data_IF_912109817772
#
_entry.id   IF_912109817772
#
_cell.length_a   1.000
_cell.length_b   1.000
_cell.length_c   1.000
_cell.angle_alpha   90.00
_cell.angle_beta   90.00
_cell.angle_gamma   90.00
#
_symmetry.space_group_name_H-M   'P 1'
#
loop_
_entity.id
_entity.type
_entity.pdbx_description
1 polymer ?
#
# COMPACT_ATOMS: atom_id res chain seq x y z
N UNK A 1 -16.16 15.69 7.04
CA UNK A 1 -14.93 15.69 5.51
C UNK A 1 -15.07 14.61 4.48
N UNK A 2 -14.97 15.00 3.11
CA UNK A 2 -15.85 14.36 1.97
C UNK A 2 -14.29 14.38 1.47
N UNK A 3 -13.93 13.18 0.75
CA UNK A 3 -12.77 13.20 -0.56
C UNK A 3 -12.89 11.71 -1.43
N UNK A 4 -12.08 12.10 -2.53
CA UNK A 4 -12.48 11.58 -3.95
C UNK A 4 -11.30 10.10 -3.79
N UNK A 5 -11.97 9.71 -4.04
CA UNK A 5 -11.04 7.50 -4.36
C UNK A 5 -11.39 7.46 -5.75
N UNK A 6 -10.35 7.58 -6.59
CA UNK A 6 -9.94 7.32 -7.88
C UNK A 6 -8.92 5.89 -7.75
N UNK A 7 -9.44 4.84 -8.57
CA UNK A 7 -9.15 3.64 -8.25
C UNK A 7 -9.81 2.67 -7.48
N UNK A 8 -11.17 2.15 -7.63
CA UNK A 8 -11.75 1.47 -6.63
C UNK A 8 -11.24 0.05 -6.80
N UNK A 9 -9.72 -0.51 -7.06
CA UNK A 9 -9.84 -1.55 -7.11
C UNK A 9 -9.71 -2.62 -5.65
N UNK A 10 -9.34 -3.60 -5.10
CA UNK A 10 -9.02 -4.27 -4.34
C UNK A 10 -8.86 -3.02 -2.82
N UNK A 11 -7.27 -2.07 -3.09
CA UNK A 11 -7.25 -1.56 -2.04
C UNK A 11 -7.73 -0.48 -2.17
N UNK A 12 -7.91 0.49 -2.96
CA UNK A 12 -9.10 1.63 -2.97
C UNK A 12 -10.21 1.24 -2.14
N UNK A 13 -10.93 0.08 -2.80
CA UNK A 13 -12.27 -0.15 -1.84
C UNK A 13 -12.02 -0.21 -0.32
N UNK A 14 -11.26 -1.12 -0.23
CA UNK A 14 -11.04 -1.44 0.88
C UNK A 14 -10.44 -0.20 2.48
N UNK A 15 -9.74 0.82 1.33
CA UNK A 15 -9.09 2.15 1.96
C UNK A 15 -11.00 2.78 2.28
N UNK A 16 -11.12 2.81 1.19
CA UNK A 16 -12.84 3.44 1.30
C UNK A 16 -13.89 2.79 2.24
N UNK A 17 -13.68 1.74 2.65
CA UNK A 17 -14.80 0.76 3.58
C UNK A 17 -13.83 1.41 4.86
N UNK A 18 -12.52 1.85 5.47
CA UNK A 18 -12.13 2.10 6.29
C UNK A 18 -12.27 3.10 6.89
N UNK A 19 -12.18 4.47 6.01
CA UNK A 19 -12.83 5.79 5.69
C UNK A 19 -14.18 6.09 6.01
N UNK A 20 -15.19 4.66 5.81
CA UNK A 20 -16.53 5.54 5.94
C UNK A 20 -16.99 4.96 7.25
N UNK A 21 -16.26 3.78 7.83
CA UNK A 21 -16.47 3.16 8.89
C UNK A 21 -16.02 4.49 10.06
N UNK A 22 -15.04 5.26 9.68
CA UNK A 22 -14.80 6.36 10.43
C UNK A 22 -15.59 7.85 10.30
N UNK A 23 -16.53 7.66 9.55
CA UNK A 23 -17.06 8.80 9.06
C UNK A 23 -16.86 10.04 8.19
N UNK A 24 -15.87 9.57 7.50
CA UNK A 24 -15.50 10.03 6.41
C UNK A 24 -16.27 9.87 4.93
N UNK A 25 -17.08 10.52 4.82
CA UNK A 25 -18.05 10.78 3.60
C UNK A 25 -16.65 10.43 2.10
N UNK A 26 -16.84 9.57 1.59
CA UNK A 26 -16.31 8.88 0.21
C UNK A 26 -17.03 8.63 -1.17
N UNK A 27 -16.68 9.56 -2.27
CA UNK A 27 -17.08 9.65 -3.49
C UNK A 27 -16.17 8.55 -4.27
N UNK A 28 -16.13 7.19 -5.34
CA UNK A 28 -15.66 6.45 -5.48
C UNK A 28 -15.62 7.05 -7.29
N UNK A 29 -14.58 6.56 -7.65
CA UNK A 29 -14.39 6.94 -9.66
C UNK A 29 -13.49 5.51 -9.96
N UNK A 30 -14.12 4.96 -11.03
CA UNK A 30 -13.32 4.28 -11.60
C UNK A 30 -13.42 4.39 -13.22
N UNK A 31 -12.91 3.93 -14.15
CA UNK A 31 -13.36 3.64 -15.31
C UNK A 31 -14.86 2.71 -15.85
N UNK A 32 -14.13 1.25 -15.15
CA UNK A 32 -15.82 0.71 -15.38
C UNK A 32 -17.02 1.57 -14.18
N UNK A 33 -17.43 2.26 -14.62
CA UNK A 33 -18.70 2.50 -13.44
C UNK A 33 -19.64 1.51 -13.31
N UNK A 34 -19.53 0.28 -13.84
CA UNK A 34 -20.98 -0.31 -12.86
C UNK A 34 -20.18 -0.63 -11.87
N UNK A 35 -18.94 -1.05 -11.93
CA UNK A 35 -17.79 -1.71 -10.55
C UNK A 35 -18.01 -0.31 -9.30
N UNK A 36 -18.07 0.69 -9.56
CA UNK A 36 -18.03 1.56 -8.71
C UNK A 36 -19.32 1.80 -8.50
N UNK A 37 -20.81 1.78 -8.95
CA UNK A 37 -21.91 1.56 -8.65
C UNK A 37 -22.17 0.00 -8.04
N UNK A 38 -21.88 -0.84 -8.21
CA UNK A 38 -21.48 -1.88 -7.01
C UNK A 38 -20.63 -1.69 -5.29
N UNK A 39 -19.84 -0.83 -5.76
CA UNK A 39 -19.06 -0.61 -4.51
C UNK A 39 -20.00 -0.09 -3.73
N UNK A 40 -20.71 1.37 -4.18
CA UNK A 40 -21.99 1.86 -3.76
C UNK A 40 -23.13 1.24 -2.94
N UNK A 41 -23.43 0.43 -3.93
CA UNK A 41 -24.35 -0.88 -3.46
C UNK A 41 -24.38 -1.21 -2.32
N UNK A 42 -23.13 -1.49 -2.17
CA UNK A 42 -22.91 -2.28 -0.85
C UNK A 42 -22.29 -1.73 -0.06
N UNK A 43 -22.52 -0.40 0.33
CA UNK A 43 -21.80 0.45 1.13
C UNK A 43 -21.06 1.07 1.10
N UNK A 44 -19.90 0.37 0.19
CA UNK A 44 -18.52 0.83 0.57
C UNK A 44 -17.90 2.07 0.37
N UNK A 45 -18.64 2.52 -0.52
CA UNK A 45 -18.57 4.46 -0.92
C UNK A 45 -20.46 5.12 -0.10
N UNK A 46 -19.96 6.37 -0.43
CA UNK A 46 -21.22 7.59 -0.21
C UNK A 46 -21.87 7.65 -1.47
N UNK A 47 -21.27 7.33 -2.53
CA UNK A 47 -21.65 7.59 -3.87
C UNK A 47 -20.62 7.55 -4.82
N UNK A 48 -20.72 7.22 -6.12
CA UNK A 48 -19.78 7.00 -7.09
C UNK A 48 -19.75 8.43 -8.30
N UNK A 49 -18.54 8.49 -9.40
CA UNK A 49 -19.05 9.51 -10.50
C UNK A 49 -18.69 8.78 -11.96
N UNK A 50 -19.29 9.36 -12.79
CA UNK A 50 -19.24 8.48 -14.13
C UNK A 50 -17.65 8.93 -14.48
N UNK A 51 -17.19 10.26 -13.86
CA UNK A 51 -15.83 10.73 -14.56
C UNK A 51 -15.42 11.48 -13.31
N UNK A 52 -13.76 11.92 -13.82
CA UNK A 52 -13.30 12.83 -12.62
C UNK A 52 -14.11 14.14 -12.83
N UNK A 53 -14.09 14.85 -13.50
CA UNK A 53 -14.81 16.18 -13.56
C UNK A 53 -16.30 16.22 -12.54
N UNK A 54 -17.02 15.00 -12.81
CA UNK A 54 -18.36 14.76 -12.13
C UNK A 54 -17.86 14.80 -10.31
N UNK A 55 -16.77 13.31 -10.38
CA UNK A 55 -15.92 13.78 -8.93
C UNK A 55 -15.58 14.78 -8.34
N UNK A 56 -14.77 15.59 -8.94
CA UNK A 56 -14.16 16.48 -8.66
C UNK A 56 -15.27 17.49 -8.10
N UNK A 57 -16.28 18.29 -9.30
CA UNK A 57 -17.95 18.51 -8.77
C UNK A 57 -18.31 18.36 -7.31
N UNK A 58 -18.41 16.96 -7.50
CA UNK A 58 -19.36 16.37 -5.55
C UNK A 58 -18.10 16.42 -4.89
N UNK A 59 -16.99 16.42 -4.75
CA UNK A 59 -16.41 16.54 -3.88
C UNK A 59 -15.71 17.82 -3.16
N UNK A 60 -15.61 19.08 -4.14
CA UNK A 60 -15.91 20.44 -4.06
C UNK A 60 -17.30 21.57 -3.32
N UNK A 61 -18.29 20.19 -3.61
CA UNK A 61 -19.91 20.96 -3.19
C UNK A 61 -19.69 20.94 -2.03
N UNK A 62 -18.88 22.37 -1.07
CA UNK A 62 -19.37 22.72 0.60
C UNK A 62 -18.37 22.56 0.96
N UNK A 63 -17.14 22.03 0.20
CA UNK A 63 -15.86 21.32 0.89
C UNK A 63 -14.40 22.21 0.37
N UNK A 64 -13.36 22.79 1.24
CA UNK A 64 -12.67 23.24 0.42
C UNK A 64 -11.60 22.63 1.82
N UNK A 65 -10.30 22.41 0.97
CA UNK A 65 -9.70 21.82 -0.05
C UNK A 65 -10.38 20.83 -0.32
N UNK A 66 -10.78 20.70 -2.03
CA UNK A 66 -10.99 19.09 -2.66
C UNK A 66 -10.12 18.36 -2.11
N UNK A 67 -10.27 16.82 -1.59
CA UNK A 67 -8.75 16.13 -1.27
C UNK A 67 -9.65 14.97 -2.49
N UNK A 68 -8.45 14.68 -3.15
CA UNK A 68 -8.28 13.32 -3.89
C UNK A 68 -7.23 12.24 -3.80
N UNK A 69 -7.96 10.79 -3.58
CA UNK A 69 -6.81 10.00 -3.55
C UNK A 69 -6.76 9.27 -4.68
N UNK A 70 -5.42 9.02 -4.67
CA UNK A 70 -5.40 7.80 -6.05
C UNK A 70 -4.25 7.00 -5.44
N UNK A 71 -5.05 5.38 -6.19
CA UNK A 71 -5.32 4.40 -5.89
C UNK A 71 -5.26 3.57 -7.36
N UNK A 72 -4.77 3.50 -7.92
CA UNK A 72 -3.79 3.26 -9.49
C UNK A 72 -2.75 2.71 -9.98
N UNK A 73 -2.35 2.12 -10.57
CA UNK A 73 -1.11 1.77 -11.72
C UNK A 73 -0.27 2.58 -11.62
N UNK A 74 1.06 2.03 -11.31
CA UNK A 74 2.08 3.67 -11.35
C UNK A 74 2.25 4.23 -12.75
N UNK A 75 1.77 3.55 -13.77
CA UNK A 75 1.94 3.96 -15.64
C UNK A 75 0.81 4.80 -15.61
N UNK A 76 -0.68 4.46 -14.51
CA UNK A 76 -1.38 5.70 -14.99
C UNK A 76 -1.65 7.25 -14.10
N UNK A 77 -0.67 6.81 -13.25
CA UNK A 77 -0.49 8.35 -12.54
C UNK A 77 -0.60 9.62 -12.93
N UNK A 78 0.47 9.44 -14.21
CA UNK A 78 0.11 11.14 -15.03
C UNK A 78 -0.36 11.12 -15.47
N UNK A 79 -1.43 9.99 -16.15
CA UNK A 79 -2.64 10.24 -17.15
C UNK A 79 -3.74 11.21 -15.98
N UNK A 80 -3.81 10.66 -15.26
CA UNK A 80 -4.52 10.38 -13.78
C UNK A 80 -4.78 11.82 -13.15
N UNK A 81 -3.59 12.34 -12.95
CA UNK A 81 -3.08 13.71 -12.46
C UNK A 81 -3.38 15.18 -13.73
N UNK A 82 -3.08 14.44 -14.69
CA UNK A 82 -3.49 15.66 -15.62
C UNK A 82 -5.29 15.57 -16.18
N UNK A 83 -5.50 14.70 -15.51
CA UNK A 83 -6.93 14.74 -16.05
C UNK A 83 -7.77 15.38 -14.77
N UNK A 84 -7.08 15.50 -13.75
CA UNK A 84 -7.85 16.34 -12.37
C UNK A 84 -7.49 17.33 -12.72
N UNK A 85 -5.87 17.68 -13.22
CA UNK A 85 -5.90 19.70 -13.18
C UNK A 85 -6.42 20.21 -14.20
N UNK A 86 -7.45 19.52 -14.97
CA UNK A 86 -8.34 20.37 -15.25
C UNK A 86 -9.54 21.09 -14.85
N UNK A 87 -10.20 20.21 -13.57
CA UNK A 87 -10.79 20.51 -12.54
C UNK A 87 -10.64 21.33 -11.45
N UNK A 88 -9.27 21.15 -10.49
CA UNK A 88 -9.06 21.33 -9.46
C UNK A 88 -8.40 22.52 -9.34
N UNK A 89 -7.98 23.17 -8.15
CA UNK A 89 -7.59 24.56 -8.03
C UNK A 89 -7.33 24.64 -7.00
N UNK A 90 -6.12 25.47 -6.94
CA UNK A 90 -5.36 26.23 -5.73
C UNK A 90 -5.74 25.98 -4.38
N UNK A 91 -4.91 25.40 -4.01
CA UNK A 91 -5.36 24.62 -2.62
C UNK A 91 -5.74 23.12 -2.51
N UNK A 92 -6.06 22.58 -3.28
CA UNK A 92 -6.19 21.25 -3.62
C UNK A 92 -5.46 20.33 -3.40
N UNK A 93 -5.85 19.07 -2.38
CA UNK A 93 -4.76 18.04 -2.04
C UNK A 93 -5.00 16.81 -3.21
N UNK A 94 -3.69 16.27 -3.66
CA UNK A 94 -3.72 15.37 -4.32
C UNK A 94 -3.04 14.08 -3.35
N UNK A 95 -3.31 12.87 -3.12
CA UNK A 95 -2.63 11.92 -2.52
C UNK A 95 -2.40 10.89 -3.39
N UNK A 96 -1.10 10.16 -3.65
CA UNK A 96 -0.90 9.09 -4.03
C UNK A 96 -0.46 8.08 -3.47
N UNK A 97 -1.36 7.43 -3.28
CA UNK A 97 -0.95 5.80 -2.53
C UNK A 97 -0.51 4.59 -3.53
N UNK A 98 0.07 5.27 -4.60
CA UNK A 98 0.35 4.01 -6.09
C UNK A 98 1.49 3.63 -5.48
N UNK A 99 2.45 2.63 -6.12
CA UNK A 99 3.40 1.93 -5.76
C UNK A 99 4.31 2.82 -6.45
N UNK A 100 4.61 4.12 -6.58
CA UNK A 100 5.14 5.05 -7.45
C UNK A 100 6.94 5.47 -7.07
N UNK A 101 7.95 5.65 -7.95
CA UNK A 101 9.00 6.10 -8.45
C UNK A 101 9.23 7.44 -7.12
N UNK A 102 9.57 7.25 -6.04
CA UNK A 102 10.28 8.47 -5.21
C UNK A 102 10.57 9.52 -5.79
N UNK A 103 11.10 9.75 -6.83
CA UNK A 103 11.70 10.88 -7.98
C UNK A 103 10.78 11.32 -9.05
N UNK A 104 10.00 10.57 -9.15
CA UNK A 104 8.83 10.68 -10.06
C UNK A 104 7.49 11.94 -9.24
N UNK A 105 7.52 11.26 -7.87
CA UNK A 105 6.98 12.21 -6.79
C UNK A 105 7.34 13.36 -6.46
N UNK A 106 8.72 13.88 -6.31
CA UNK A 106 9.13 15.29 -6.31
C UNK A 106 8.75 16.00 -7.65
N UNK A 107 8.89 15.29 -8.89
CA UNK A 107 8.86 16.28 -10.48
C UNK A 107 7.32 16.27 -10.16
N UNK A 108 6.70 15.42 -9.94
CA UNK A 108 4.61 15.77 -9.54
C UNK A 108 4.20 17.11 -8.96
N UNK A 109 4.98 17.09 -7.42
CA UNK A 109 5.05 18.26 -6.48
C UNK A 109 5.30 19.46 -6.80
N UNK A 110 6.39 19.05 -7.64
CA UNK A 110 6.76 20.64 -8.19
C UNK A 110 6.08 21.24 -9.27
N UNK A 111 5.67 20.50 -9.25
CA UNK A 111 4.97 20.91 -10.73
C UNK A 111 3.43 21.41 -10.42
N UNK A 112 2.76 20.14 -9.51
CA UNK A 112 1.23 20.77 -8.84
C UNK A 112 1.18 22.15 -8.16
N UNK A 113 2.52 22.08 -7.67
CA UNK A 113 2.74 23.73 -6.77
C UNK A 113 2.93 24.61 -7.64
N UNK A 114 3.03 24.42 -8.94
CA UNK A 114 2.95 26.08 -9.85
C UNK A 114 1.34 26.25 -10.30
N UNK A 115 0.71 25.43 -9.79
CA UNK A 115 -0.95 25.55 -9.94
C UNK A 115 -1.78 26.10 -8.20
N UNK A 116 -0.69 26.01 -7.42
CA UNK A 116 -1.24 26.24 -6.02
C UNK A 116 -1.99 24.57 -5.84
N UNK A 117 -1.80 23.53 -6.12
CA UNK A 117 -2.21 21.57 -5.57
C UNK A 117 -1.08 21.02 -5.26
N UNK A 118 -1.63 21.14 -3.53
CA UNK A 118 -0.39 20.04 -2.48
C UNK A 118 -0.42 18.54 -3.37
N UNK A 119 0.63 18.68 -2.74
CA UNK A 119 0.81 16.73 -3.66
C UNK A 119 1.47 15.77 -2.56
N UNK A 120 0.76 15.25 -1.70
CA UNK A 120 1.14 14.20 -1.02
C UNK A 120 1.71 12.70 -1.63
N UNK A 121 2.68 11.94 -1.44
CA UNK A 121 3.14 10.53 -1.55
C UNK A 121 2.62 9.82 -0.59
N UNK A 122 2.07 9.00 -0.60
CA UNK A 122 1.61 7.82 0.18
C UNK A 122 1.89 6.28 -0.02
N UNK A 123 3.24 6.13 1.07
CA UNK A 123 3.80 4.93 0.33
C UNK A 123 2.39 3.77 1.57
N UNK A 124 1.70 2.52 0.89
CA UNK A 124 0.76 2.10 1.67
C UNK A 124 1.31 0.76 1.79
N UNK A 125 1.25 -0.06 2.96
CA UNK A 125 1.45 -1.45 3.25
C UNK A 125 0.38 -1.95 3.99
N UNK A 126 0.42 -3.06 3.58
CA UNK A 126 -1.06 -3.67 4.68
C UNK A 126 -2.00 -4.80 2.75
N UNK A 127 -1.96 -4.83 1.86
CA UNK A 127 -2.54 -4.88 1.17
C UNK A 127 -3.74 -5.63 1.00
N UNK A 128 -4.82 -6.28 0.87
CA UNK A 128 -5.77 -6.81 1.08
C UNK A 128 -6.48 -7.01 1.97
N UNK A 129 -5.38 -7.28 3.14
CA UNK A 129 -5.87 -7.89 5.03
C UNK A 129 -5.69 -6.09 5.43
N UNK A 130 -5.46 -4.77 5.04
CA UNK A 130 -5.53 -3.74 5.39
C UNK A 130 -6.88 -2.93 5.71
N UNK A 131 -8.04 -3.62 4.70
CA UNK A 131 -9.22 -3.04 5.04
C UNK A 131 -9.63 -3.92 6.64
N UNK A 132 -9.31 -4.97 7.25
CA UNK A 132 -9.49 -5.66 8.50
C UNK A 132 -8.56 -5.29 9.54
N UNK A 133 -7.52 -4.71 9.40
CA UNK A 133 -5.94 -4.75 10.26
C UNK A 133 -5.34 -3.18 10.01
N UNK A 134 -6.20 -2.32 9.21
CA UNK A 134 -5.46 -1.24 8.92
C UNK A 134 -4.00 -1.42 8.34
N UNK A 135 -3.80 -0.12 7.58
CA UNK A 135 -2.50 0.20 6.57
C UNK A 135 -1.77 0.80 7.25
N UNK A 136 -0.29 0.62 7.23
CA UNK A 136 0.84 0.99 7.60
C UNK A 136 1.29 2.32 6.61
N UNK A 137 1.14 3.18 7.00
CA UNK A 137 1.23 4.86 6.05
C UNK A 137 2.42 5.24 6.10
N UNK A 138 3.40 5.26 5.00
CA UNK A 138 4.34 6.15 4.87
C UNK A 138 4.17 7.47 4.26
N UNK A 139 4.25 8.62 5.22
CA UNK A 139 3.69 9.79 4.11
C UNK A 139 4.72 11.54 3.75
N UNK A 140 4.97 11.24 2.42
CA UNK A 140 5.68 12.73 2.14
C UNK A 140 4.50 13.65 1.63
N UNK A 141 5.44 14.96 1.72
CA UNK A 141 4.58 16.12 1.41
C UNK A 141 4.78 17.18 2.39
N UNK A 142 4.13 18.59 2.17
CA UNK A 142 3.92 19.57 2.61
C UNK A 142 3.00 19.57 4.24
N UNK A 143 4.20 19.90 5.24
CA UNK A 143 3.40 19.87 6.24
C UNK A 143 2.08 19.97 6.85
N UNK A 144 1.72 21.52 6.07
CA UNK A 144 0.34 22.12 5.95
C UNK A 144 -0.73 20.61 5.25
N UNK A 145 -0.08 20.44 4.54
CA UNK A 145 -0.95 19.45 3.51
C UNK A 145 -1.11 17.79 4.06
N UNK A 146 -0.18 17.41 4.84
CA UNK A 146 -0.70 16.27 5.78
C UNK A 146 -1.38 16.29 7.11
N UNK A 147 -0.92 18.12 7.47
CA UNK A 147 -1.77 17.81 8.85
C UNK A 147 -3.72 18.04 8.45
N UNK A 148 -3.82 19.05 7.09
CA UNK A 148 -4.94 18.74 6.81
C UNK A 148 -5.42 17.47 6.80
N UNK A 149 -4.92 16.46 6.03
CA UNK A 149 -5.34 15.01 5.88
C UNK A 149 -5.20 13.84 7.05
N UNK A 150 -4.69 14.12 8.22
CA UNK A 150 -4.35 13.30 9.49
C UNK A 150 -5.62 12.25 9.79
N UNK A 151 -6.83 13.23 9.52
CA UNK A 151 -8.08 12.70 9.92
C UNK A 151 -8.18 11.51 9.09
N UNK A 152 -7.77 11.06 7.33
CA UNK A 152 -7.59 10.54 6.55
C UNK A 152 -6.61 9.15 6.84
N UNK A 153 -5.54 9.28 7.65
CA UNK A 153 -4.33 8.71 7.28
C UNK A 153 -4.62 8.27 8.88
N UNK A 154 -5.36 8.75 10.10
CA UNK A 154 -5.66 7.89 11.25
C UNK A 154 -6.68 6.89 11.32
N UNK A 155 -8.23 7.37 10.52
CA UNK A 155 -9.02 5.73 9.79
C UNK A 155 -8.15 5.09 8.67
N UNK A 156 -7.43 5.59 7.69
CA UNK A 156 -6.74 4.16 7.26
C UNK A 156 -5.62 3.19 8.38
N UNK A 157 -5.10 3.94 9.17
CA UNK A 157 -3.95 3.38 9.99
C UNK A 157 -4.74 2.23 11.06
N UNK A 158 -4.04 1.06 11.68
CA UNK A 158 -4.32 0.21 11.89
C UNK A 158 -5.00 0.47 13.52
N UNK A 159 -4.11 1.73 13.91
CA UNK A 159 -4.48 2.57 15.82
C UNK A 159 -3.52 1.27 16.52
N UNK A 160 -2.90 2.60 17.65
CA UNK A 160 -2.43 2.24 18.43
C UNK A 160 -2.31 0.82 19.42
N UNK A 161 -3.78 -0.08 19.37
CA UNK A 161 -3.66 -1.29 19.64
C UNK A 161 -3.10 -2.31 19.05
N UNK A 162 -2.66 -2.00 17.66
CA UNK A 162 -2.54 -3.18 16.99
C UNK A 162 -1.05 -3.88 17.18
N UNK A 163 -0.20 -2.92 17.85
CA UNK A 163 1.21 -3.53 18.90
C UNK A 163 1.29 -2.98 19.89
N UNK A 164 2.31 -3.73 20.69
CA UNK A 164 2.80 -3.37 21.98
C UNK A 164 3.26 -2.10 21.96
N UNK A 165 2.96 -1.14 23.14
CA UNK A 165 3.65 0.28 22.90
C UNK A 165 5.23 -0.33 23.01
N UNK A 166 5.71 0.89 22.53
CA UNK A 166 7.60 1.21 23.09
C UNK A 166 7.91 1.99 23.82
N UNK A 167 8.10 1.10 24.86
CA UNK A 167 8.49 2.37 26.46
C UNK A 167 9.10 3.56 26.38
N UNK A 168 9.48 3.62 25.22
CA UNK A 168 10.84 4.80 25.11
C UNK A 168 9.88 6.25 25.23
N UNK A 169 8.61 6.18 24.75
CA UNK A 169 7.67 7.03 24.89
C UNK A 169 6.25 7.68 25.49
N UNK A 170 6.82 8.53 25.82
CA UNK A 170 5.06 9.00 26.89
C UNK A 170 3.93 9.35 26.27
N UNK A 171 4.14 10.06 25.39
CA UNK A 171 2.77 10.46 24.43
C UNK A 171 2.62 9.77 23.42
N UNK A 172 1.51 9.22 23.01
CA UNK A 172 1.12 8.84 21.30
C UNK A 172 1.63 9.35 20.56
N UNK A 173 2.93 8.75 19.21
CA UNK A 173 2.52 9.39 18.14
C UNK A 173 2.22 8.94 17.01
N UNK A 174 2.26 9.55 15.74
CA UNK A 174 1.42 9.26 14.84
C UNK A 174 2.07 7.87 14.10
N UNK A 175 3.34 7.66 14.42
CA UNK A 175 3.70 6.24 14.38
C UNK A 175 3.34 5.07 15.26
N UNK A 176 3.18 5.40 16.67
CA UNK A 176 2.10 4.21 16.91
C UNK A 176 0.68 4.17 16.32
N UNK A 177 0.33 4.99 15.92
CA UNK A 177 -1.06 4.88 15.46
C UNK A 177 -0.82 3.94 13.53
N UNK A 178 0.28 4.35 13.28
CA UNK A 178 0.37 2.89 11.70
C UNK A 178 0.81 4.12 10.65
N UNK A 179 0.83 5.38 11.09
CA UNK A 179 1.42 6.69 9.85
C UNK A 179 2.35 7.55 10.66
N UNK A 180 3.28 8.05 9.40
CA UNK A 180 4.25 8.12 10.08
C UNK A 180 4.12 9.97 8.80
N UNK A 181 4.84 10.98 8.83
CA UNK A 181 5.12 11.90 8.08
C UNK A 181 6.23 11.99 8.18
N UNK A 182 6.96 11.20 7.01
CA UNK A 182 8.44 10.63 6.49
C UNK A 182 9.23 12.32 6.04
N UNK A 183 8.66 13.13 5.78
CA UNK A 183 9.24 14.26 5.24
C UNK A 183 8.87 15.03 3.81
N UNK A 184 9.52 15.67 3.32
CA UNK A 184 9.20 16.42 2.10
C UNK A 184 8.27 15.69 1.33
N UNK A 185 8.00 16.26 -0.14
CA UNK A 185 7.63 15.34 -1.33
C UNK A 185 8.69 14.27 -1.77
N UNK A 186 8.28 13.28 -1.65
CA UNK A 186 8.78 12.30 -2.30
C UNK A 186 9.66 11.05 -0.97
N UNK A 187 9.44 11.58 0.10
CA UNK A 187 9.90 10.81 1.34
C UNK A 187 8.95 9.33 1.60
N UNK A 188 7.60 9.59 1.43
CA UNK A 188 6.74 8.97 1.70
C UNK A 188 7.27 7.23 0.67
N UNK A 189 7.16 7.77 -0.42
CA UNK A 189 7.54 6.59 -1.61
C UNK A 189 8.77 5.79 -1.61
N UNK A 190 9.74 6.94 -0.92
CA UNK A 190 11.11 6.48 -0.61
C UNK A 190 10.62 5.57 0.22
N UNK A 191 10.60 5.97 1.64
CA UNK A 191 10.62 5.00 3.04
C UNK A 191 9.58 3.55 2.63
N UNK A 192 8.47 3.69 1.86
CA UNK A 192 7.94 2.87 0.94
C UNK A 192 8.68 1.49 0.14
N UNK A 193 9.92 2.16 -0.82
CA UNK A 193 10.84 1.42 -1.23
C UNK A 193 11.66 0.56 -0.73
N UNK A 194 12.19 1.24 0.07
CA UNK A 194 13.30 0.79 1.37
C UNK A 194 12.35 -0.48 2.14
N UNK A 195 11.29 -0.42 2.59
CA UNK A 195 10.36 -1.36 3.20
C UNK A 195 9.91 -2.44 2.15
N UNK A 196 9.76 -2.24 0.85
CA UNK A 196 9.47 -3.44 -0.27
C UNK A 196 10.83 -3.72 -0.74
N UNK A 197 12.10 -3.47 -0.50
CA UNK A 197 13.53 -4.16 -0.73
C UNK A 197 13.73 -5.14 0.47
N UNK A 198 13.27 -4.69 1.91
CA UNK A 198 13.12 -5.33 3.12
C UNK A 198 12.49 -6.97 3.40
N UNK A 199 11.28 -6.81 2.62
CA UNK A 199 10.44 -7.29 2.39
C UNK A 199 10.52 -8.63 1.47
N UNK A 200 10.84 -7.81 0.21
CA UNK A 200 11.37 -9.08 -1.07
C UNK A 200 12.78 -10.03 -0.51
N UNK A 201 13.46 -9.18 0.18
CA UNK A 201 15.14 -10.04 0.86
C UNK A 201 14.99 -10.99 1.25
N UNK A 202 13.79 -11.09 2.49
CA UNK A 202 12.42 -11.84 3.38
C UNK A 202 12.06 -12.97 2.72
N UNK A 203 11.07 -12.73 1.88
CA UNK A 203 10.02 -13.29 1.23
C UNK A 203 11.43 -14.37 -0.09
N UNK A 204 12.30 -13.94 -0.26
CA UNK A 204 13.66 -14.72 -1.13
C UNK A 204 14.08 -15.39 -0.42
N UNK A 205 14.70 -14.85 1.02
CA UNK A 205 15.09 -16.33 1.59
C UNK A 205 14.22 -17.72 2.30
N UNK A 206 12.81 -17.27 2.71
CA UNK A 206 12.40 -17.92 2.65
C UNK A 206 11.29 -18.90 1.77
N UNK A 207 11.16 -18.75 0.39
CA UNK A 207 11.37 -19.27 -1.08
C UNK A 207 12.43 -19.90 -0.98
N UNK A 208 13.93 -19.65 -0.52
CA UNK A 208 15.02 -20.80 -1.05
C UNK A 208 15.09 -21.73 0.04
N UNK A 209 14.93 -21.42 1.21
CA UNK A 209 15.13 -22.39 2.65
C UNK A 209 13.65 -23.14 2.41
N UNK A 210 12.49 -22.86 2.11
CA UNK A 210 11.66 -23.84 1.81
C UNK A 210 11.95 -24.59 0.61
N UNK A 211 12.37 -23.99 -0.63
CA UNK A 211 12.71 -24.87 -1.56
C UNK A 211 13.82 -26.12 -1.10
N UNK A 212 14.78 -25.50 -0.64
CA UNK A 212 15.47 -27.06 -0.10
C UNK A 212 15.01 -28.36 0.91
N UNK A 213 13.99 -27.71 1.85
CA UNK A 213 13.37 -28.51 2.37
C UNK A 213 12.29 -29.48 1.50
N UNK A 214 11.33 -29.04 0.85
CA UNK A 214 10.86 -29.55 -0.47
C UNK A 214 11.40 -30.75 -1.18
N UNK A 215 13.11 -30.27 -1.47
CA UNK A 215 13.87 -31.41 -2.34
C UNK A 215 14.81 -31.95 -1.42
N UNK A 216 14.57 -31.98 0.09
CA UNK A 216 15.37 -32.87 0.79
C UNK A 216 15.56 -34.51 0.72
N UNK A 217 14.73 -34.60 -0.09
CA UNK A 217 14.47 -36.23 -0.33
C UNK A 217 15.14 -36.76 -2.12
N UNK A 218 15.96 -35.42 -2.48
CA UNK A 218 16.51 -35.78 -3.78
C UNK A 218 17.51 -36.84 -3.58
N UNK A 219 18.31 -37.24 -3.08
CA UNK A 219 19.35 -38.27 -2.91
C UNK A 219 18.63 -39.81 -2.93
N UNK A 220 17.72 -39.86 -2.19
CA UNK A 220 16.69 -41.18 -2.54
C UNK A 220 16.75 -41.58 -4.04
N UNK A 221 16.26 -40.52 -4.95
CA UNK A 221 16.12 -40.80 -6.34
C UNK A 221 17.10 -40.62 -7.35
N UNK A 222 18.42 -39.71 -6.56
CA UNK A 222 19.70 -39.46 -7.07
C UNK A 222 20.08 -40.78 -8.16
N UNK A 223 19.53 -41.23 -9.33
CA UNK A 223 21.00 -41.80 -10.57
C UNK A 223 22.06 -40.62 -11.33
N UNK A 224 23.14 -41.74 -10.57
CA UNK A 224 24.39 -40.78 -11.38
C UNK A 224 24.33 -41.18 -12.89
N UNK A 225 24.20 -40.15 -13.60
CA UNK A 225 23.61 -39.75 -14.88
C UNK A 225 25.30 -39.42 -15.17
N UNK A 226 26.28 -39.88 -16.11
CA UNK A 226 27.41 -39.36 -16.73
C UNK A 226 27.48 -38.38 -17.40
N UNK A 227 26.72 -36.96 -17.16
CA UNK A 227 26.52 -35.67 -17.96
C UNK A 227 28.23 -35.28 -17.62
N UNK A 228 28.80 -34.82 -18.63
CA UNK A 228 30.21 -34.18 -18.27
C UNK A 228 29.74 -32.48 -17.81
N UNK A 229 29.01 -32.10 -18.50
CA UNK A 229 28.55 -30.51 -17.28
C UNK A 229 28.10 -30.46 -16.06
N UNK A 230 27.61 -31.51 -15.01
CA UNK A 230 26.80 -31.57 -14.14
C UNK A 230 27.90 -32.40 -13.60
N UNK A 231 28.14 -31.62 -12.02
CA UNK A 231 28.64 -31.76 -10.93
C UNK A 231 27.75 -32.80 -10.09
N UNK A 232 28.27 -34.47 -10.49
CA UNK A 232 27.65 -35.24 -9.41
C UNK A 232 27.95 -34.93 -8.28
N UNK A 233 26.37 -35.50 -7.05
CA UNK A 233 25.59 -35.01 -5.79
C UNK A 233 27.02 -35.72 -5.05
N UNK A 234 27.79 -35.13 -4.19
CA UNK A 234 28.90 -35.41 -3.79
C UNK A 234 28.03 -36.59 -2.62
N UNK A 235 27.28 -36.88 -1.82
CA UNK A 235 26.47 -37.21 -0.81
C UNK A 235 25.35 -37.65 -0.39
N UNK A 236 25.10 -38.57 -1.92
CA UNK A 236 23.44 -38.58 -1.97
C UNK A 236 22.37 -39.28 -0.77
N UNK A 237 23.19 -40.12 -0.09
CA UNK A 237 22.77 -40.41 1.36
C UNK A 237 22.15 -39.42 2.34
N UNK A 238 23.15 -38.42 2.66
CA UNK A 238 22.77 -37.53 3.70
C UNK A 238 21.14 -36.28 3.23
N UNK A 239 21.07 -36.64 1.93
CA UNK A 239 19.89 -35.64 1.16
C UNK A 239 18.24 -36.89 0.73
N UNK A 240 18.08 -37.60 1.78
CA UNK A 240 17.06 -39.08 1.71
C UNK A 240 15.98 -38.33 2.99
N UNK A 241 15.61 -37.29 3.03
CA UNK A 241 14.69 -36.91 4.34
C UNK A 241 13.45 -36.52 3.33
N UNK A 242 12.17 -37.35 4.24
CA UNK A 242 11.09 -37.33 3.85
C UNK A 242 10.37 -36.24 5.01
N UNK A 243 10.24 -35.12 4.18
CA UNK A 243 9.71 -33.80 5.13
C UNK A 243 7.96 -33.36 5.06
N UNK A 244 7.53 -32.86 5.78
CA UNK A 244 6.15 -32.24 5.66
C UNK A 244 6.71 -31.15 5.58
N UNK A 245 6.70 -29.93 4.78
CA UNK A 245 7.05 -28.42 4.52
C UNK A 245 5.82 -28.02 5.32
N UNK A 246 4.65 -28.71 4.93
CA UNK A 246 3.67 -27.88 5.83
C UNK A 246 3.40 -27.83 7.48
N UNK A 247 4.26 -29.03 8.27
CA UNK A 247 4.18 -29.22 9.53
C UNK A 247 5.69 -28.71 9.73
N UNK A 248 6.65 -28.21 8.92
CA UNK A 248 7.56 -27.32 9.39
C UNK A 248 7.28 -26.23 9.37
N UNK A 249 6.54 -25.78 8.34
CA UNK A 249 6.59 -24.29 8.66
C UNK A 249 5.31 -23.90 9.76
N UNK A 250 4.41 -24.77 9.99
CA UNK A 250 3.51 -24.60 11.29
C UNK A 250 3.86 -24.95 12.39
N UNK A 251 5.14 -25.69 12.53
CA UNK A 251 6.02 -25.36 13.54
C UNK A 251 6.88 -24.53 13.98
N UNK A 252 7.53 -24.04 12.40
CA UNK A 252 8.33 -22.43 12.87
C UNK A 252 7.29 -21.37 13.51
N UNK A 253 6.27 -20.81 12.43
CA UNK A 253 5.08 -19.69 13.10
C UNK A 253 4.93 -20.03 14.62
N UNK A 254 5.53 -20.72 15.45
CA UNK A 254 4.87 -20.95 16.55
C UNK A 254 5.96 -20.83 17.80
N UNK A 255 6.89 -20.83 17.11
CA UNK A 255 7.76 -20.30 18.04
C UNK A 255 9.11 -20.46 17.84
N UNK A 256 9.75 -19.93 16.96
CA UNK A 256 10.72 -19.82 15.89
C UNK A 256 11.03 -18.38 15.40
N UNK A 257 12.12 -17.79 15.34
CA UNK A 257 12.69 -16.83 14.81
C UNK A 257 11.87 -16.25 13.12
N UNK A 258 11.75 -17.61 12.43
CA UNK A 258 11.50 -17.15 11.40
C UNK A 258 9.89 -17.59 10.95
#
# INVERSE_FOLDING_TARGET
>A
MKVGMIGLGRMGEGMSRRMMRSGIEVWGYRRNCEKAKEAYDKGYISGYASDIETLVKYIKKGTQPGIFQMVVPAETVEETINELLRYCSEGDIIIDHGNSNFKDSRKRAERLAKFGIQYIDCGTSGGVYGVDRGYCLMVGGGNTAVATCSRIFDALAPGVSAATRTEFNSDITSAEYGWLHCGGSGAGHFVKMVHNGIEYGMMQAYAEGFNILKNANNGAQYVREGDAEVAPMADPESYCYDIDVAEVAELWRRGSVV
#
